data_IF_453232346923
#
_entry.id   IF_453232346923
#
_cell.length_a   1.000
_cell.length_b   1.000
_cell.length_c   1.000
_cell.angle_alpha   90.00
_cell.angle_beta   90.00
_cell.angle_gamma   90.00
#
_symmetry.space_group_name_H-M   'P 1'
#
loop_
_entity.id
_entity.type
_entity.pdbx_description
1 polymer ?
#
# COMPACT_ATOMS: atom_id res chain seq x y z
N UNK A 1 -2.79 17.13 10.97
CA UNK A 1 -3.85 16.59 10.80
C UNK A 1 -3.23 15.26 9.52
N UNK A 2 -3.74 13.89 9.96
CA UNK A 2 -3.40 12.86 8.12
C UNK A 2 -3.10 13.93 6.94
N UNK A 3 -2.22 14.17 6.39
CA UNK A 3 -1.80 14.06 5.46
C UNK A 3 -1.29 13.79 4.16
N UNK A 4 -1.61 14.00 2.68
CA UNK A 4 -1.37 12.82 1.63
C UNK A 4 -1.39 13.86 0.33
N UNK A 5 -1.07 12.61 -1.10
CA UNK A 5 -1.79 13.45 -2.23
C UNK A 5 -2.99 13.88 -1.94
N UNK A 6 -3.33 14.55 -2.96
CA UNK A 6 -4.97 14.85 -3.07
C UNK A 6 -5.52 14.13 -4.09
N UNK A 7 -7.15 13.75 -3.99
CA UNK A 7 -7.79 12.91 -4.71
C UNK A 7 -7.78 13.28 -5.85
N UNK A 8 -7.40 12.44 -7.13
CA UNK A 8 -7.84 12.65 -8.26
C UNK A 8 -8.84 11.68 -8.80
N UNK A 9 -10.39 12.16 -8.74
CA UNK A 9 -11.59 11.34 -9.70
C UNK A 9 -10.57 10.92 -11.12
N UNK A 10 -11.08 9.61 -11.18
CA UNK A 10 -12.48 8.96 -10.92
C UNK A 10 -11.03 7.53 -10.70
N UNK A 11 -10.04 7.97 -10.69
CA UNK A 11 -9.04 6.65 -10.72
C UNK A 11 -7.98 7.20 -9.38
N UNK A 12 -8.03 8.15 -8.75
CA UNK A 12 -7.01 8.16 -7.24
C UNK A 12 -5.66 8.50 -7.57
N UNK A 13 -5.01 8.04 -6.62
CA UNK A 13 -3.47 7.96 -6.86
C UNK A 13 -3.17 7.06 -8.05
N UNK A 14 -3.61 6.30 -8.19
CA UNK A 14 -3.46 5.18 -9.43
C UNK A 14 -2.27 5.27 -10.08
N UNK A 15 -2.62 6.41 -11.40
CA UNK A 15 -1.76 6.46 -12.16
C UNK A 15 -0.33 7.09 -11.97
N UNK A 16 0.24 7.53 -10.75
CA UNK A 16 1.28 7.89 -9.64
C UNK A 16 1.72 6.82 -9.32
N UNK A 17 0.78 5.71 -8.65
CA UNK A 17 1.65 4.49 -8.37
C UNK A 17 2.32 3.66 -9.82
N UNK A 18 1.77 3.28 -10.47
CA UNK A 18 1.72 3.05 -12.06
C UNK A 18 3.08 3.37 -12.15
N UNK A 19 2.98 4.82 -11.99
CA UNK A 19 4.46 5.61 -12.74
C UNK A 19 5.51 4.99 -11.54
N UNK A 20 5.38 5.33 -10.42
CA UNK A 20 6.14 4.78 -9.40
C UNK A 20 6.93 3.25 -9.23
N UNK A 21 6.11 2.73 -9.56
CA UNK A 21 6.38 0.98 -9.94
C UNK A 21 7.17 1.05 -11.18
N UNK A 22 6.62 1.29 -12.28
CA UNK A 22 7.85 1.35 -13.41
C UNK A 22 8.83 2.00 -13.55
N UNK A 23 8.73 3.39 -12.86
CA UNK A 23 10.59 4.01 -12.72
C UNK A 23 11.25 3.10 -11.78
N UNK A 24 10.57 2.32 -10.34
CA UNK A 24 11.23 1.33 -9.29
C UNK A 24 11.72 0.36 -10.46
N UNK A 25 11.09 -0.12 -11.17
CA UNK A 25 11.16 -1.62 -12.19
C UNK A 25 12.29 -1.62 -13.19
N UNK A 26 12.35 -0.59 -13.32
CA UNK A 26 13.31 -0.04 -14.55
C UNK A 26 14.74 -0.07 -14.52
N UNK A 27 14.95 0.34 -13.06
CA UNK A 27 16.23 -0.03 -12.40
C UNK A 27 16.33 -1.52 -12.35
N UNK A 28 18.04 -1.88 -12.67
CA UNK A 28 18.47 -3.10 -12.36
C UNK A 28 18.54 -3.40 -10.81
N UNK A 29 17.30 -5.24 -11.39
CA UNK A 29 17.59 -5.70 -10.16
C UNK A 29 18.43 -5.72 -8.76
N UNK A 30 18.26 -5.00 -7.67
CA UNK A 30 19.62 -4.82 -6.69
C UNK A 30 20.50 -6.70 -6.18
N UNK A 31 21.39 -6.38 -5.90
CA UNK A 31 21.73 -7.99 -5.47
C UNK A 31 21.23 -8.37 -4.75
N UNK A 32 20.71 -9.59 -4.22
CA UNK A 32 20.07 -10.49 -3.19
C UNK A 32 19.91 -10.44 -1.89
N UNK A 33 19.13 -9.28 -1.62
CA UNK A 33 18.86 -8.72 -0.21
C UNK A 33 17.32 -8.30 -0.08
N UNK A 34 17.07 -8.52 1.61
CA UNK A 34 15.82 -8.11 1.70
C UNK A 34 15.36 -6.80 2.03
N UNK A 35 15.93 -5.90 1.81
CA UNK A 35 15.53 -4.59 1.05
C UNK A 35 15.07 -4.09 0.29
N UNK A 36 13.58 -4.62 -0.46
CA UNK A 36 13.16 -4.83 -1.79
C UNK A 36 11.52 -3.46 -1.57
N UNK A 37 11.61 -3.05 -0.71
CA UNK A 37 10.14 -1.87 -0.02
C UNK A 37 9.95 -1.08 -1.22
N UNK A 38 11.60 -0.58 -1.71
CA UNK A 38 11.74 0.89 -2.32
C UNK A 38 11.30 0.58 -3.61
N UNK A 39 11.34 -0.95 -4.26
CA UNK A 39 11.30 -1.62 -5.66
C UNK A 39 9.55 -2.03 -5.66
N UNK A 40 9.24 -2.62 -4.48
CA UNK A 40 7.38 -3.20 -4.20
C UNK A 40 6.46 -2.03 -4.09
N UNK A 41 6.92 -1.05 -3.26
CA UNK A 41 6.19 -0.18 -2.91
C UNK A 41 6.70 1.50 -2.64
N UNK A 42 7.02 1.67 -4.14
CA UNK A 42 8.15 3.13 -3.69
C UNK A 42 6.93 4.35 -3.52
N UNK A 43 6.00 4.01 -3.49
CA UNK A 43 4.76 5.11 -3.87
C UNK A 43 4.69 5.58 -1.98
N UNK A 44 4.71 4.59 -1.30
CA UNK A 44 4.81 4.64 -0.13
C UNK A 44 6.27 5.20 0.83
N UNK A 45 7.37 4.58 0.04
CA UNK A 45 8.78 5.27 0.77
C UNK A 45 8.66 7.02 0.15
N UNK A 46 8.34 6.93 -1.26
CA UNK A 46 7.70 8.63 -1.33
C UNK A 46 6.69 9.62 -0.39
N UNK A 47 5.88 8.97 -0.38
CA UNK A 47 4.19 9.63 0.32
C UNK A 47 4.60 9.85 1.64
N UNK A 48 5.35 8.72 2.05
CA UNK A 48 5.54 9.01 3.76
C UNK A 48 6.98 9.89 4.11
N UNK A 49 7.94 10.02 3.04
CA UNK A 49 9.05 11.24 2.97
C UNK A 49 8.04 12.59 3.29
N UNK A 50 7.16 12.53 2.39
CA UNK A 50 6.86 14.03 1.78
C UNK A 50 5.45 14.40 3.48
N UNK A 51 4.61 13.39 3.32
CA UNK A 51 3.33 13.62 4.08
C UNK A 51 3.90 13.21 5.62
N UNK A 52 4.60 12.34 6.21
CA UNK A 52 4.85 11.92 7.17
C UNK A 52 4.89 10.37 7.54
N UNK A 53 5.05 9.54 8.58
CA UNK A 53 4.99 7.67 8.35
C UNK A 53 4.00 7.70 8.03
N UNK A 54 2.97 8.43 8.71
CA UNK A 54 1.00 8.30 8.52
C UNK A 54 0.70 8.94 7.91
N UNK A 55 0.54 8.51 6.77
CA UNK A 55 -0.24 9.28 5.21
C UNK A 55 -1.23 8.55 4.66
N UNK A 56 -2.43 9.61 4.18
CA UNK A 56 -3.64 9.02 3.34
C UNK A 56 -3.12 9.35 1.99
N UNK A 57 -3.53 8.10 1.06
CA UNK A 57 -3.83 7.97 -0.32
C UNK A 57 -5.07 7.13 -1.03
N UNK A 58 -5.20 7.11 -2.47
CA UNK A 58 -6.35 7.00 -2.90
C UNK A 58 -6.30 5.98 -3.66
N UNK A 59 -7.26 4.74 -3.81
CA UNK A 59 -7.22 3.91 -4.81
C UNK A 59 -8.82 3.79 -5.48
N UNK A 60 -8.77 4.38 -6.66
CA UNK A 60 -10.29 4.77 -6.97
C UNK A 60 -10.60 6.26 -5.82
N UNK A 61 -12.19 5.66 -5.99
CA UNK A 61 -12.44 6.57 -5.03
C UNK A 61 -12.11 6.30 -3.14
N UNK A 62 -11.66 5.09 -3.54
CA UNK A 62 -11.72 4.63 -1.87
C UNK A 62 -9.97 5.33 -1.22
N UNK A 63 -9.90 5.68 0.40
CA UNK A 63 -8.71 6.38 1.02
C UNK A 63 -8.50 4.99 1.33
N UNK A 64 -7.19 4.97 1.74
CA UNK A 64 -5.97 3.76 2.18
C UNK A 64 -5.16 4.89 3.12
N UNK A 65 -5.16 4.34 4.51
CA UNK A 65 -4.55 4.71 5.35
C UNK A 65 -3.20 3.92 5.62
N UNK A 66 -2.12 4.76 5.48
CA UNK A 66 -0.58 4.26 5.93
C UNK A 66 -0.15 4.36 7.33
N UNK A 67 0.02 2.64 7.87
CA UNK A 67 -0.53 2.86 9.63
C UNK A 67 1.83 2.25 9.94
N UNK A 68 2.17 3.19 10.80
CA UNK A 68 3.64 2.95 11.23
C UNK A 68 3.73 2.57 12.22
N UNK A 69 2.52 2.60 13.28
CA UNK A 69 2.72 2.17 14.63
C UNK A 69 1.78 0.59 14.46
N UNK A 70 3.19 -0.31 15.38
CA UNK A 70 2.83 -1.76 15.89
C UNK A 70 1.71 -1.75 16.50
N UNK A 71 1.17 -1.01 17.02
CA UNK A 71 0.26 -1.09 18.54
C UNK A 71 -1.10 -1.30 17.43
N UNK A 72 -1.03 -0.18 16.59
CA UNK A 72 -2.30 -0.18 15.54
C UNK A 72 -2.55 -0.92 14.75
N UNK A 73 -1.64 -1.41 14.17
CA UNK A 73 -1.49 -2.84 13.35
C UNK A 73 -1.82 -4.11 13.61
N UNK A 74 -1.50 -4.27 15.19
CA UNK A 74 -2.08 -5.58 15.73
C UNK A 74 -3.40 -5.03 16.07
N UNK A 75 -3.74 -3.96 16.55
CA UNK A 75 -5.64 -3.64 16.64
C UNK A 75 -5.95 -3.84 15.08
N UNK A 76 -5.62 -3.62 14.23
CA UNK A 76 -6.40 -4.00 12.93
C UNK A 76 -6.36 -5.47 12.43
N UNK A 77 -5.15 -5.82 12.46
CA UNK A 77 -5.18 -7.39 12.17
C UNK A 77 -5.95 -8.55 12.94
N UNK A 78 -5.87 -8.35 14.51
CA UNK A 78 -6.19 -9.07 15.32
C UNK A 78 -7.42 -8.58 15.03
N UNK A 79 -8.03 -7.40 14.90
CA UNK A 79 -9.63 -7.17 14.56
C UNK A 79 -10.58 -7.58 15.61
N UNK A 80 -10.45 -7.60 17.09
CA UNK A 80 -10.75 -7.55 18.22
C UNK A 80 -12.53 -7.86 18.25
N UNK A 81 -12.75 -6.17 18.00
CA UNK A 81 -14.08 -5.73 17.86
C UNK A 81 -15.32 -6.00 16.39
N UNK A 82 -14.50 -6.73 15.71
CA UNK A 82 -14.99 -6.83 14.25
C UNK A 82 -15.19 -5.40 13.11
N UNK A 83 -14.86 -4.31 13.47
CA UNK A 83 -14.63 -2.91 12.89
C UNK A 83 -14.38 -3.14 11.45
N UNK A 84 -12.88 -3.82 11.60
CA UNK A 84 -12.12 -3.90 10.34
C UNK A 84 -12.46 -5.44 8.84
N UNK A 85 -13.25 -4.56 8.19
CA UNK A 85 -13.93 -5.66 7.28
C UNK A 85 -12.25 -6.68 6.42
N UNK A 86 -12.40 -7.62 5.91
CA UNK A 86 -11.23 -8.41 5.40
C UNK A 86 -11.58 -8.61 3.84
N UNK A 87 -10.92 -8.20 2.98
CA UNK A 87 -11.88 -7.76 1.88
C UNK A 87 -11.61 -9.32 1.25
N UNK A 88 -12.63 -9.94 0.98
CA UNK A 88 -12.71 -11.47 0.25
C UNK A 88 -12.01 -11.47 -0.85
N UNK A 89 -11.10 -12.07 -1.07
CA UNK A 89 -10.10 -12.71 -2.12
C UNK A 89 -11.01 -12.84 -3.59
N UNK A 90 -10.48 -12.02 -5.10
CA UNK A 90 -11.35 -13.12 -6.35
C UNK A 90 -10.91 -14.44 -5.81
N UNK A 91 -12.04 -15.46 -6.35
CA UNK A 91 -11.51 -16.60 -5.76
C UNK A 91 -10.53 -17.22 -7.39
N UNK A 92 -10.44 -16.93 -7.90
CA UNK A 92 -9.43 -16.87 -8.71
C UNK A 92 -7.95 -16.52 -8.76
N UNK A 93 -7.54 -15.81 -7.59
CA UNK A 93 -6.45 -15.20 -7.26
C UNK A 93 -5.84 -16.24 -6.40
N UNK A 94 -6.55 -17.37 -5.84
CA UNK A 94 -5.70 -18.63 -5.48
C UNK A 94 -5.25 -19.46 -6.16
N UNK A 95 -5.28 -19.11 -7.44
CA UNK A 95 -4.67 -20.08 -8.43
C UNK A 95 -3.14 -19.19 -8.70
N UNK A 96 -2.95 -17.97 -8.37
CA UNK A 96 -1.78 -17.34 -8.44
C UNK A 96 -1.31 -17.12 -7.09
N UNK A 97 -1.62 -17.14 -6.25
CA UNK A 97 -0.77 -16.65 -4.60
C UNK A 97 -0.67 -17.96 -3.73
N UNK A 98 -1.59 -18.85 -3.88
CA UNK A 98 -2.24 -20.16 -2.97
C UNK A 98 -2.83 -20.09 -2.04
N UNK A 99 -2.95 -20.75 -0.95
CA UNK A 99 -3.18 -20.62 0.01
C UNK A 99 -2.89 -19.61 1.15
N UNK A 100 -1.71 -18.67 0.07
CA UNK A 100 -0.79 -17.37 1.15
C UNK A 100 -1.90 -16.38 1.65
N UNK A 101 -3.05 -16.51 1.36
CA UNK A 101 -3.86 -15.06 1.53
C UNK A 101 -4.61 -15.21 3.24
#
# INVERSE_FOLDING_TARGET
GISGPPLRLPFGNAREIVRFMKEAQAKPLPAFHHDFVGRVLPHYIHWTSLYGKCCLFWFGTQPRLAIPKPELIREVLLNPKGDFERPEFNPLSRLLIGDGL
#
